data_IF_273396690492
#
_entry.id   IF_273396690492
#
_cell.length_a   1.000
_cell.length_b   1.000
_cell.length_c   1.000
_cell.angle_alpha   90.00
_cell.angle_beta   90.00
_cell.angle_gamma   90.00
#
_symmetry.space_group_name_H-M   'P 1'
#
loop_
_entity.id
_entity.type
_entity.pdbx_description
1 polymer ?
#
# COMPACT_ATOMS: atom_id res chain seq x y z
N UNK A 1 -8.71 -13.54 7.68
CA UNK A 1 -8.64 -12.72 8.80
C UNK A 1 -7.73 -12.14 8.70
N UNK A 2 -6.65 -12.39 8.43
CA UNK A 2 -5.56 -10.90 8.08
C UNK A 2 -5.76 -9.71 7.54
N UNK A 3 -6.16 -9.94 6.42
CA UNK A 3 -6.54 -8.66 5.21
C UNK A 3 -7.81 -8.20 6.28
N UNK A 4 -8.16 -8.37 6.97
CA UNK A 4 -9.40 -7.72 7.36
C UNK A 4 -8.71 -6.87 9.36
N UNK A 5 -7.64 -6.94 9.57
CA UNK A 5 -6.85 -6.33 10.46
C UNK A 5 -6.26 -5.34 9.29
N UNK A 6 -5.83 -5.29 8.35
CA UNK A 6 -5.19 -4.67 7.76
C UNK A 6 -6.58 -3.21 7.09
N UNK A 7 -7.64 -3.30 7.08
CA UNK A 7 -8.72 -2.38 6.93
C UNK A 7 -8.82 -1.49 8.54
N UNK A 8 -8.33 -1.89 9.62
CA UNK A 8 -8.59 -1.61 10.65
C UNK A 8 -8.14 -0.17 11.30
N UNK A 9 -8.95 0.43 11.70
CA UNK A 9 -8.39 2.11 12.34
C UNK A 9 -7.39 1.87 13.30
N UNK A 10 -7.89 0.48 14.35
CA UNK A 10 -6.98 0.18 15.57
C UNK A 10 -6.01 -0.72 15.59
N UNK A 11 -5.96 -0.68 14.13
CA UNK A 11 -4.52 -1.58 13.72
C UNK A 11 -3.44 -0.96 13.95
N UNK A 12 -2.46 -1.13 15.07
CA UNK A 12 -1.46 -0.45 15.76
C UNK A 12 0.16 -0.58 14.05
N UNK A 13 0.59 0.38 14.47
CA UNK A 13 1.57 0.63 13.72
C UNK A 13 2.88 -0.20 13.20
N UNK A 14 3.13 -1.11 14.39
CA UNK A 14 4.18 -2.32 14.30
C UNK A 14 3.32 -3.30 13.07
N UNK A 15 1.54 -3.55 13.69
CA UNK A 15 1.11 -4.78 12.90
C UNK A 15 1.07 -4.14 11.44
N UNK A 16 1.07 -2.88 10.99
CA UNK A 16 0.80 -2.66 9.78
C UNK A 16 1.87 -3.04 9.14
N UNK A 17 2.93 -2.59 9.59
CA UNK A 17 4.72 -2.56 9.13
C UNK A 17 4.77 -4.40 8.60
N UNK A 18 4.48 -5.43 9.77
CA UNK A 18 4.25 -6.61 9.24
C UNK A 18 3.61 -7.16 8.26
N UNK A 19 2.29 -6.51 8.42
CA UNK A 19 1.30 -7.14 7.38
C UNK A 19 1.70 -6.21 5.56
N UNK A 20 2.72 -5.06 6.08
CA UNK A 20 3.37 -4.75 4.49
C UNK A 20 4.22 -5.36 4.01
N UNK A 21 4.79 -6.77 4.84
CA UNK A 21 5.78 -7.03 4.42
C UNK A 21 5.31 -8.58 4.82
N UNK A 22 4.13 -8.82 4.57
CA UNK A 22 3.28 -10.48 4.00
C UNK A 22 3.71 -10.72 2.49
N UNK A 23 3.64 -12.23 2.87
CA UNK A 23 4.04 -12.77 1.70
C UNK A 23 2.64 -12.70 0.65
N UNK A 24 1.48 -12.31 1.56
CA UNK A 24 0.46 -11.98 0.14
C UNK A 24 0.00 -10.80 -0.20
N UNK A 25 -0.32 -10.65 -1.51
CA UNK A 25 0.15 -9.05 -2.17
C UNK A 25 -1.44 -8.91 -1.83
N UNK A 26 -2.52 -9.52 -1.64
CA UNK A 26 -3.57 -8.70 -0.75
C UNK A 26 -3.85 -8.35 -0.04
N UNK A 27 -2.83 -8.96 0.78
CA UNK A 27 -2.70 -8.38 2.10
C UNK A 27 -2.38 -7.06 2.39
N UNK A 28 -0.91 -7.27 1.58
CA UNK A 28 -0.22 -5.53 1.40
C UNK A 28 -1.04 -4.57 0.55
N UNK A 29 -2.08 -5.53 -0.43
CA UNK A 29 -2.75 -3.94 -0.80
C UNK A 29 -3.84 -3.10 -0.38
N UNK A 30 -4.49 -4.35 0.53
CA UNK A 30 -5.47 -3.89 1.24
C UNK A 30 -4.75 -2.92 2.86
N UNK A 31 -3.00 -3.10 3.26
CA UNK A 31 -2.54 -2.26 3.70
C UNK A 31 -2.37 -0.40 2.94
N UNK A 32 -2.12 -0.74 1.78
CA UNK A 32 -1.82 0.50 1.03
C UNK A 32 -3.08 1.01 0.45
N UNK A 33 -3.94 0.39 0.82
CA UNK A 33 -6.12 0.92 0.50
C UNK A 33 -6.32 1.47 2.02
N UNK A 34 -5.33 1.50 2.92
CA UNK A 34 -6.24 2.07 4.21
C UNK A 34 -6.13 3.41 4.68
N UNK A 35 -6.51 4.04 4.49
CA UNK A 35 -6.62 5.34 5.23
C UNK A 35 -5.82 5.95 6.32
N UNK A 36 -5.74 4.84 7.18
CA UNK A 36 -5.51 5.27 8.30
C UNK A 36 -3.94 4.54 8.43
N UNK A 37 -3.40 3.89 7.01
CA UNK A 37 -1.91 3.58 7.45
C UNK A 37 -0.94 4.61 7.02
N UNK A 38 0.13 4.98 8.31
CA UNK A 38 1.11 5.90 7.89
C UNK A 38 2.09 5.57 6.71
N UNK A 39 2.27 7.09 6.13
CA UNK A 39 3.06 7.71 5.07
C UNK A 39 4.62 6.54 5.02
N UNK A 40 4.75 6.30 6.40
CA UNK A 40 6.47 5.88 6.13
C UNK A 40 6.24 4.31 5.79
N UNK A 41 4.68 3.52 6.17
CA UNK A 41 4.61 2.18 5.53
C UNK A 41 4.06 2.35 3.86
N UNK A 42 3.55 3.25 3.44
CA UNK A 42 3.34 3.89 2.14
C UNK A 42 4.41 3.82 1.43
N UNK A 43 5.26 4.30 2.03
CA UNK A 43 6.61 5.09 1.21
C UNK A 43 7.26 3.53 0.91
N UNK A 44 7.62 2.17 2.12
CA UNK A 44 8.39 0.94 1.89
C UNK A 44 7.10 0.13 0.69
N UNK A 45 5.50 0.54 0.87
CA UNK A 45 5.03 -0.06 -0.65
C UNK A 45 5.29 0.71 -1.94
N UNK A 46 5.62 1.58 -2.03
CA UNK A 46 6.03 2.36 -3.16
C UNK A 46 7.08 1.03 -4.34
N UNK A 47 8.07 0.56 -3.29
CA UNK A 47 8.61 -0.42 -4.40
C UNK A 47 8.10 -2.11 -4.10
N UNK A 48 6.74 -2.24 -3.86
CA UNK A 48 6.34 -3.03 -3.98
C UNK A 48 6.71 -3.38 -5.11
N UNK A 49 6.59 -4.99 -5.20
CA UNK A 49 6.67 -5.93 -6.91
C UNK A 49 5.45 -5.85 -7.40
N UNK A 50 4.57 -6.07 -6.61
CA UNK A 50 3.30 -6.38 -6.92
C UNK A 50 2.24 -4.71 -7.58
N UNK A 51 2.16 -4.48 -8.67
CA UNK A 51 1.14 -3.74 -9.54
C UNK A 51 -0.17 -3.88 -8.65
N UNK A 52 -0.83 -4.94 -8.01
CA UNK A 52 -1.91 -4.53 -7.61
C UNK A 52 -1.70 -3.37 -5.73
N UNK A 53 -1.29 -4.01 -5.15
CA UNK A 53 -0.14 -3.01 -4.17
C UNK A 53 -0.01 -1.84 -4.34
N UNK A 54 0.63 -1.42 -5.70
CA UNK A 54 1.11 0.29 -5.90
C UNK A 54 0.19 1.22 -6.68
N UNK A 55 -1.28 0.24 -7.42
CA UNK A 55 -2.18 0.85 -7.71
C UNK A 55 -3.13 1.02 -6.49
N UNK A 56 -3.30 0.53 -5.67
CA UNK A 56 -4.18 0.51 -4.11
C UNK A 56 -3.34 1.55 -3.40
N UNK A 57 -2.28 1.89 -3.51
CA UNK A 57 -1.26 2.86 -2.82
C UNK A 57 -2.00 4.23 -3.68
N UNK A 58 -1.67 4.35 -5.00
CA UNK A 58 -2.31 5.45 -5.79
C UNK A 58 -3.70 5.80 -5.55
N UNK A 59 -4.83 4.84 -5.28
CA UNK A 59 -6.03 5.04 -4.51
C UNK A 59 -6.22 5.27 -3.38
N UNK A 60 -5.43 5.37 -2.55
CA UNK A 60 -5.56 5.71 -1.41
C UNK A 60 -5.48 7.32 -0.77
N UNK A 61 -6.41 8.37 -0.32
CA UNK A 61 -6.60 9.62 -0.13
C UNK A 61 -4.98 9.97 0.90
N UNK A 62 -5.29 9.38 1.77
CA UNK A 62 -3.90 9.71 2.49
C UNK A 62 -2.84 9.75 2.07
N UNK A 63 -2.64 8.64 0.70
CA UNK A 63 -0.88 9.05 0.15
C UNK A 63 -0.36 10.34 -0.10
N UNK A 64 1.02 9.94 0.22
CA UNK A 64 1.55 11.22 -0.02
C UNK A 64 1.57 11.99 -1.56
N UNK A 65 1.41 13.06 -1.77
CA UNK A 65 1.80 13.61 -3.23
C UNK A 65 2.88 12.64 -4.06
N UNK A 66 4.00 13.26 -3.20
CA UNK A 66 5.15 12.59 -3.56
C UNK A 66 5.89 11.18 -3.76
N UNK A 67 4.67 10.00 -2.93
CA UNK A 67 4.40 9.26 -3.39
C UNK A 67 3.82 8.87 -4.72
N UNK A 68 2.31 9.67 -4.94
CA UNK A 68 1.74 9.38 -5.95
C UNK A 68 2.76 10.23 -7.44
N UNK A 69 3.58 11.05 -7.24
CA UNK A 69 4.65 11.39 -8.28
C UNK A 69 5.95 10.26 -8.86
N UNK A 70 6.06 9.11 -7.63
CA UNK A 70 6.52 8.22 -8.48
C UNK A 70 6.21 7.15 -8.44
N UNK A 71 4.83 6.70 -8.31
CA UNK A 71 3.73 5.93 -8.97
C UNK A 71 3.90 6.21 -10.23
N UNK A 72 3.06 7.71 -10.32
CA UNK A 72 3.06 8.34 -11.87
C UNK A 72 3.85 7.93 -13.31
N UNK A 73 5.42 7.70 -12.37
CA UNK A 73 6.27 7.97 -12.94
C UNK A 73 6.95 6.58 -13.21
N UNK A 74 6.76 5.64 -12.59
CA UNK A 74 6.72 3.97 -12.71
C UNK A 74 5.77 3.21 -14.08
N UNK A 75 6.63 3.63 -15.00
CA UNK A 75 5.18 3.26 -16.05
C UNK A 75 5.15 1.71 -15.95
N UNK A 76 5.52 0.95 -15.17
CA UNK A 76 5.15 -0.34 -15.11
C UNK A 76 3.69 -0.72 -14.03
N UNK A 77 2.71 0.56 -14.09
CA UNK A 77 1.49 0.65 -13.25
C UNK A 77 0.53 0.79 -14.14
N UNK A 78 0.82 1.25 -15.79
CA UNK A 78 0.08 1.46 -16.39
C UNK A 78 0.10 0.89 -17.63
N UNK A 79 0.85 -0.28 -17.92
CA UNK A 79 0.89 -1.04 -18.54
C UNK A 79 0.17 -2.13 -18.70
N UNK A 80 -0.42 -2.50 -18.07
CA UNK A 80 -1.39 -3.88 -18.46
C UNK A 80 -2.69 -2.87 -19.46
N UNK A 81 -1.98 -3.17 -20.27
CA UNK A 81 -3.75 -2.77 -21.21
C UNK A 81 -4.09 -4.52 -22.18
#
# INVERSE_FOLDING_TARGET
MRAACASNPAASFALLKDLAADSEPLVRSRVAANPHSNADVLKLLTQDKSPEVRRALASNPNTPQEVLTVLANDDTIWLTR
#
